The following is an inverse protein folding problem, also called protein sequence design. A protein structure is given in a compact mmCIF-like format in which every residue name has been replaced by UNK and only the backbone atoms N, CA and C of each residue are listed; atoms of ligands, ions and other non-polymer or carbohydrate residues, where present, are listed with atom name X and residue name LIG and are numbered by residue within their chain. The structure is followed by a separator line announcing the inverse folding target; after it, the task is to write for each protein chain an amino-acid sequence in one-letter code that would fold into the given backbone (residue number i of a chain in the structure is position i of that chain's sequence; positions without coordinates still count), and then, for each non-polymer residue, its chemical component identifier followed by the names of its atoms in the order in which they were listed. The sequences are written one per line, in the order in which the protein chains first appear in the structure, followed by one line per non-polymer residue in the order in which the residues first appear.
data_IF_121513287426
#
_entry.id   IF_121513287426
#
_cell.length_a   1.000
_cell.length_b   1.000
_cell.length_c   1.000
_cell.angle_alpha   90.00
_cell.angle_beta   90.00
_cell.angle_gamma   90.00
#
_symmetry.space_group_name_H-M   'P 1'
#
loop_
_entity.id
_entity.type
_entity.pdbx_description
1 polymer ?
#
# COMPACT_ATOMS: atom_id res chain seq x y z
N UNK A 1 -6.17 15.14 17.90
CA UNK A 1 -7.54 14.16 18.00
C UNK A 1 -6.74 13.27 18.25
N UNK A 2 -7.76 12.45 19.44
CA UNK A 2 -7.13 11.09 20.35
C UNK A 2 -8.13 10.23 20.17
N UNK A 3 -7.11 8.96 19.58
CA UNK A 3 -7.79 7.71 19.02
C UNK A 3 -7.82 7.03 20.11
N UNK A 4 -8.64 5.98 20.39
CA UNK A 4 -8.28 5.05 21.40
C UNK A 4 -7.57 3.93 21.21
N UNK A 5 -7.17 3.10 21.74
CA UNK A 5 -5.80 1.77 21.41
C UNK A 5 -7.24 1.08 20.14
N UNK A 6 -8.23 1.11 20.33
CA UNK A 6 -8.84 -0.02 19.37
C UNK A 6 -8.54 0.61 18.14
N UNK A 7 -9.12 1.80 18.27
CA UNK A 7 -8.78 2.76 16.86
C UNK A 7 -7.22 2.80 16.41
N UNK A 8 -6.21 2.90 16.77
CA UNK A 8 -5.08 3.19 16.23
C UNK A 8 -4.94 1.15 15.58
N UNK A 9 -5.03 0.04 16.71
CA UNK A 9 -5.19 -0.86 15.94
C UNK A 9 -6.00 -0.99 15.16
N UNK A 10 -6.88 -0.77 14.57
CA UNK A 10 -7.88 -0.73 13.40
C UNK A 10 -7.38 0.41 12.23
N UNK A 11 -6.70 1.33 12.33
CA UNK A 11 -6.00 1.87 11.36
C UNK A 11 -4.62 1.16 10.86
N UNK A 12 -4.23 0.63 11.94
CA UNK A 12 -2.77 -0.69 11.37
C UNK A 12 -3.21 -1.23 10.62
N UNK A 13 -4.80 -2.16 10.78
CA UNK A 13 -5.35 -3.10 9.69
C UNK A 13 -5.41 -2.59 8.56
N UNK A 14 -5.98 -1.37 8.41
CA UNK A 14 -6.33 -0.66 7.43
C UNK A 14 -5.16 -0.52 6.25
N UNK A 15 -4.05 -0.33 6.98
CA UNK A 15 -2.32 0.72 6.31
C UNK A 15 -2.21 -0.76 5.72
N UNK A 16 -2.42 -1.64 6.65
CA UNK A 16 -1.77 -2.84 6.18
C UNK A 16 -2.46 -3.67 5.10
N UNK A 17 -3.98 -3.64 4.72
CA UNK A 17 -4.46 -3.81 3.98
C UNK A 17 -4.15 -3.07 2.62
N UNK A 18 -4.08 -1.79 2.84
CA UNK A 18 -3.70 -0.93 1.19
C UNK A 18 -2.53 -1.19 1.12
N UNK A 19 -1.32 -1.53 1.52
CA UNK A 19 0.04 -1.64 1.39
C UNK A 19 -0.43 -3.20 0.43
N UNK A 20 -0.84 -4.55 1.10
CA UNK A 20 -1.11 -5.19 0.37
C UNK A 20 -1.80 -5.38 -0.97
N UNK A 21 -2.73 -4.41 -0.39
CA UNK A 21 -3.24 -4.48 -2.82
C UNK A 21 -2.39 -3.42 -3.05
N UNK A 22 -1.78 -2.24 -2.58
CA UNK A 22 -1.01 -2.27 -4.13
C UNK A 22 -0.04 -3.17 -4.64
N UNK A 23 0.86 -3.78 -3.35
CA UNK A 23 1.99 -4.63 -3.70
C UNK A 23 1.79 -5.88 -4.33
N UNK A 24 0.52 -6.74 -4.12
CA UNK A 24 0.24 -7.64 -4.54
C UNK A 24 -1.35 -7.52 -5.51
N UNK A 25 -2.01 -6.73 -5.81
CA UNK A 25 -3.18 -6.70 -6.64
C UNK A 25 -3.04 -5.18 -7.58
N UNK A 26 -1.35 -5.07 -7.96
CA UNK A 26 -1.54 -3.64 -8.81
C UNK A 26 -2.50 -2.89 -8.59
N UNK A 27 -3.14 -2.75 -7.64
CA UNK A 27 -4.51 -1.51 -7.52
C UNK A 27 -4.09 -0.06 -7.93
N UNK A 28 -4.85 0.24 -9.01
CA UNK A 28 -4.73 1.39 -9.63
C UNK A 28 -4.62 2.55 -8.48
N UNK A 29 -4.12 3.40 -8.31
CA UNK A 29 -4.43 4.55 -7.77
C UNK A 29 -6.04 4.93 -6.87
N UNK A 30 -6.71 4.79 -8.29
CA UNK A 30 -8.34 5.31 -8.25
C UNK A 30 -8.95 4.03 -7.24
N UNK A 31 -9.08 2.74 -8.33
CA UNK A 31 -9.43 1.51 -7.10
C UNK A 31 -8.90 1.70 -5.69
N UNK A 32 -7.89 2.21 -5.39
CA UNK A 32 -7.29 2.46 -4.15
C UNK A 32 -8.00 3.09 -3.50
N UNK A 33 -8.14 4.56 -3.53
CA UNK A 33 -9.20 5.63 -3.49
C UNK A 33 -10.38 4.88 -3.32
N UNK A 34 -11.16 4.71 -4.10
CA UNK A 34 -12.61 4.01 -4.14
C UNK A 34 -12.82 2.93 -3.13
N UNK A 35 -11.65 1.98 -2.93
CA UNK A 35 -11.83 0.82 -2.15
C UNK A 35 -11.63 1.22 -0.71
N UNK A 36 -10.62 2.46 -0.07
CA UNK A 36 -10.46 3.42 0.91
C UNK A 36 -12.37 3.58 0.86
N UNK A 37 -12.89 4.51 -0.04
CA UNK A 37 -14.26 5.02 0.41
C UNK A 37 -15.24 4.73 0.75
N UNK A 38 -15.06 2.99 0.11
CA UNK A 38 -16.04 2.26 0.17
C UNK A 38 -16.18 1.19 1.72
N UNK A 39 -14.62 0.92 2.00
CA UNK A 39 -14.04 0.58 3.58
C UNK A 39 -14.97 1.63 4.50
N UNK A 40 -14.51 3.08 4.23
CA UNK A 40 -14.87 3.97 5.09
C UNK A 40 -16.35 4.55 5.08
N UNK A 41 -17.12 3.86 3.70
CA UNK A 41 -18.37 4.34 3.67
C UNK A 41 -19.49 2.65 4.26
N UNK A 42 -18.81 1.60 4.14
CA UNK A 42 -19.22 0.58 4.81
C UNK A 42 -20.26 0.46 6.51
N UNK A 43 -19.64 1.57 6.71
CA UNK A 43 -20.28 2.66 7.91
C UNK A 43 -21.84 2.46 8.22
N UNK A 44 -21.99 2.16 6.74
CA UNK A 44 -24.03 2.39 6.64
C UNK A 44 -24.34 1.11 6.74
N UNK A 45 -25.97 0.85 7.21
CA UNK A 45 -26.33 -0.81 8.08
C UNK A 45 -26.65 -1.39 6.77
N UNK A 46 -25.90 -1.58 5.85
CA UNK A 46 -26.24 -3.14 4.98
C UNK A 46 -25.40 -4.05 4.55
N UNK A 47 -25.50 -4.97 5.23
CA UNK A 47 -25.29 -6.52 5.07
C UNK A 47 -24.04 -6.91 4.10
N UNK A 48 -22.89 -7.12 5.26
CA UNK A 48 -22.02 -8.81 5.09
C UNK A 48 -21.62 -9.14 6.75
N UNK A 49 -22.01 -10.09 6.81
CA UNK A 49 -21.77 -10.54 8.40
C UNK A 49 -20.29 -10.65 8.73
N UNK A 50 -19.14 -10.27 8.32
CA UNK A 50 -17.83 -10.04 8.62
C UNK A 50 -17.34 -8.68 8.93
N UNK A 51 -18.12 -7.71 8.41
CA UNK A 51 -17.62 -6.12 8.96
C UNK A 51 -18.24 -5.61 10.19
N UNK A 52 -18.99 -6.40 11.20
CA UNK A 52 -19.53 -5.40 12.24
C UNK A 52 -18.14 -4.79 13.53
N UNK A 53 -16.70 -4.90 12.56
CA UNK A 53 -16.01 -4.13 13.87
C UNK A 53 -15.28 -2.76 12.41
N UNK A 54 -15.67 -2.01 11.97
CA UNK A 54 -14.99 -0.74 11.32
C UNK A 54 -15.45 0.25 11.55
N UNK A 55 -17.07 0.13 12.55
CA UNK A 55 -17.76 1.25 13.01
C UNK A 55 -16.89 1.74 14.43
N UNK A 56 -15.81 1.91 14.07
CA UNK A 56 -14.98 2.49 15.47
C UNK A 56 -14.97 3.94 15.31
N UNK A 57 -14.67 4.41 14.03
CA UNK A 57 -14.26 5.93 13.80
C UNK A 57 -15.53 6.77 13.30
N UNK A 58 -16.06 7.57 14.09
CA UNK A 58 -16.92 9.02 13.80
C UNK A 58 -16.27 9.17 12.25
N UNK A 59 -17.69 9.76 11.73
CA UNK A 59 -17.47 10.39 10.13
C UNK A 59 -16.18 11.33 9.56
N UNK A 60 -16.20 12.65 10.70
CA UNK A 60 -14.71 13.36 10.85
C UNK A 60 -13.51 12.47 11.45
N UNK A 61 -13.35 11.44 11.94
CA UNK A 61 -12.54 10.83 12.32
C UNK A 61 -11.94 9.84 10.83
N UNK A 62 -12.71 9.52 10.00
CA UNK A 62 -12.97 8.80 8.92
C UNK A 62 -12.39 9.36 7.44
N UNK A 63 -13.01 10.73 7.58
CA UNK A 63 -12.60 11.49 7.01
C UNK A 63 -11.07 12.03 6.82
N UNK A 64 -10.32 12.39 8.59
CA UNK A 64 -9.06 12.65 8.33
C UNK A 64 -8.10 11.58 8.18
N UNK A 65 -8.64 10.48 8.33
CA UNK A 65 -7.89 8.95 8.09
C UNK A 65 -7.43 9.07 6.50
N UNK A 66 -8.96 9.44 5.68
CA UNK A 66 -8.93 9.32 4.16
C UNK A 66 -7.92 10.25 3.72
N UNK A 67 -7.67 11.33 4.37
CA UNK A 67 -7.15 12.81 4.21
C UNK A 67 -5.70 13.22 4.37
N UNK A 68 -5.68 11.99 5.77
CA UNK A 68 -4.05 11.75 5.28
C UNK A 68 -3.57 10.48 4.90
N UNK A 69 -3.90 9.66 4.24
CA UNK A 69 -3.49 8.37 3.48
C UNK A 69 -3.70 9.04 2.14
N UNK A 70 -4.45 9.84 1.75
CA UNK A 70 -3.92 10.72 0.17
C UNK A 70 -3.00 11.23 0.63
N UNK A 71 -2.66 12.12 1.30
CA UNK A 71 -1.03 12.66 1.56
C UNK A 71 0.33 11.82 1.52
N UNK A 72 -0.48 10.99 2.60
CA UNK A 72 1.13 10.16 3.17
C UNK A 72 1.40 9.48 2.00
N UNK A 73 0.37 8.12 1.44
CA UNK A 73 0.96 7.07 0.92
C UNK A 73 0.44 6.99 -0.29
N UNK A 74 -0.96 8.11 -0.63
CA UNK A 74 -1.12 8.21 -2.14
C UNK A 74 -0.63 9.47 -2.89
N UNK A 75 -0.16 10.29 -2.18
CA UNK A 75 1.02 11.05 -2.96
C UNK A 75 1.95 10.59 -3.50
N UNK A 76 2.46 9.44 -2.72
CA UNK A 76 3.80 8.68 -3.17
C UNK A 76 3.78 7.01 -3.71
N UNK A 77 2.20 6.85 -4.48
CA UNK A 77 1.84 6.38 -5.24
C UNK A 77 2.99 5.67 -6.17
N UNK A 78 3.44 6.78 -7.32
CA UNK A 78 4.21 6.35 -8.09
C UNK A 78 5.37 6.28 -7.91
N UNK A 79 6.00 6.04 -6.89
CA UNK A 79 7.52 5.54 -6.06
C UNK A 79 7.26 4.15 -5.69
N UNK A 80 6.00 4.36 -5.14
CA UNK A 80 5.48 2.72 -4.74
C UNK A 80 5.50 1.81 -6.05
N UNK A 81 4.72 2.08 -7.31
CA UNK A 81 4.71 1.67 -8.20
C UNK A 81 5.91 1.36 -9.18
N UNK A 82 6.94 2.46 -8.98
CA UNK A 82 8.33 2.01 -9.30
C UNK A 82 9.01 1.19 -8.60
N UNK A 83 8.97 1.08 -7.31
CA UNK A 83 9.51 0.01 -6.59
C UNK A 83 9.43 -1.21 -6.43
N UNK A 84 7.92 -1.69 -6.75
CA UNK A 84 7.31 -2.80 -6.62
C UNK A 84 7.25 -3.09 -8.31
N UNK A 85 7.55 -2.68 -9.35
CA UNK A 85 7.07 -3.12 -10.85
C UNK A 85 8.22 -2.86 -11.41
N UNK A 86 8.78 -1.11 -11.13
CA UNK A 86 9.82 -1.53 -12.03
C UNK A 86 11.00 -2.33 -12.35
N UNK A 87 10.79 -3.16 -13.63
CA UNK A 87 12.09 -4.05 -13.88
C UNK A 87 13.28 -3.27 -13.01
N UNK A 88 14.52 -3.85 -11.99
CA UNK A 88 14.85 -3.79 -12.24
C UNK A 88 16.04 -4.16 -13.23
N UNK A 89 16.45 -3.07 -14.05
CA UNK A 89 17.33 -3.01 -14.69
C UNK A 89 18.61 -3.63 -14.58
N UNK A 90 19.22 -5.00 -14.08
CA UNK A 90 19.88 -5.63 -13.90
C UNK A 90 20.73 -5.26 -14.78
N UNK A 91 21.63 -4.39 -14.72
CA UNK A 91 22.99 -3.98 -14.70
C UNK A 91 23.77 -5.23 -14.84
N UNK A 92 23.51 -5.89 -15.70
CA UNK A 92 24.39 -6.99 -16.69
C UNK A 92 25.90 -6.75 -17.11
N UNK A 93 26.64 -5.79 -15.71
CA UNK A 93 28.13 -5.94 -16.22
C UNK A 93 28.44 -7.10 -16.56
N UNK A 94 28.27 -7.65 -17.75
CA UNK A 94 29.19 -8.37 -18.85
C UNK A 94 30.24 -8.18 -18.74
N UNK A 95 31.18 -8.33 -17.56
CA UNK A 95 32.60 -8.35 -17.71
C UNK A 95 33.35 -9.32 -18.13
N UNK A 96 32.81 -9.88 -19.10
CA UNK A 96 33.46 -11.47 -20.33
C UNK A 96 35.21 -10.87 -19.75
N UNK A 97 35.72 -11.51 -18.51
CA UNK A 97 36.94 -11.47 -18.22
C UNK A 97 37.66 -12.09 -18.89
N UNK A 98 38.38 -12.02 -20.04
CA UNK A 98 38.74 -13.10 -20.81
C UNK A 98 39.93 -13.08 -19.52
N UNK A 99 40.41 -13.69 -19.04
CA UNK A 99 41.82 -14.13 -18.15
C UNK A 99 42.35 -14.75 -19.08
N UNK A 100 43.18 -13.98 -20.00
CA UNK A 100 44.15 -14.89 -20.67
C UNK A 100 45.02 -15.63 -19.67
N UNK A 101 45.06 -17.06 -19.17
CA UNK A 101 46.37 -17.66 -19.29
C UNK A 101 47.24 -17.29 -19.69
N UNK A 102 48.40 -16.94 -19.42
CA UNK A 102 49.97 -17.34 -19.40
C UNK A 102 49.98 -18.60 -19.93
N UNK A 103 50.13 -18.85 -21.41
CA UNK A 103 50.95 -20.27 -21.53
C UNK A 103 52.43 -20.82 -20.73
N UNK A 104 52.26 -21.61 -20.19
CA UNK A 104 53.19 -21.80 -19.19
C UNK A 104 54.42 -22.84 -20.12
N UNK A 105 55.67 -22.64 -20.00
CA UNK A 105 56.36 -22.63 -20.96
C UNK A 105 56.93 -24.27 -20.67
#
# INVERSE_FOLDING_TARGET
MDFSIIQYSKFMTLLNMLLHNLKTLHMSLEDSIKWLGEVMAEIGPTHSQKCEEWNVFDVRQANAIIDYLKISLFQHYKLYEFMFFSAREEIVIGTETFVKCPDMP
#
